data_IF_832698455946
#
_entry.id   IF_832698455946
#
_cell.length_a   1.000
_cell.length_b   1.000
_cell.length_c   1.000
_cell.angle_alpha   90.00
_cell.angle_beta   90.00
_cell.angle_gamma   90.00
#
_symmetry.space_group_name_H-M   'P 1'
#
loop_
_entity.id
_entity.type
_entity.pdbx_description
1 polymer ?
#
# COMPACT_ATOMS: atom_id res chain seq x y z
N UNK A 1 52.88 0.22 -0.78
CA UNK A 1 52.05 0.86 0.56
C UNK A 1 50.52 1.01 0.30
N UNK A 2 49.36 0.33 0.51
CA UNK A 2 48.39 -0.12 -0.35
C UNK A 2 47.14 1.08 -0.04
N UNK A 3 46.59 1.98 -0.87
CA UNK A 3 46.01 2.74 -0.30
C UNK A 3 43.79 1.77 -0.01
N UNK A 4 43.99 2.68 1.02
CA UNK A 4 42.51 1.55 1.44
C UNK A 4 41.49 2.19 0.40
N UNK A 5 40.92 1.16 0.32
CA UNK A 5 39.60 1.38 -1.25
C UNK A 5 38.39 1.99 -0.36
N UNK A 6 37.61 2.59 -0.57
CA UNK A 6 36.28 2.75 -0.07
C UNK A 6 35.38 2.07 -0.43
N UNK A 7 34.82 1.63 0.29
CA UNK A 7 33.86 0.25 0.52
C UNK A 7 32.56 0.67 0.29
N UNK A 8 31.94 -0.11 -0.67
CA UNK A 8 30.65 0.66 -1.12
C UNK A 8 29.48 0.91 0.11
N UNK A 9 28.99 2.27 0.41
CA UNK A 9 27.61 2.29 0.88
C UNK A 9 26.49 1.52 1.29
N UNK A 10 26.33 0.42 1.86
CA UNK A 10 24.96 -0.32 1.76
C UNK A 10 24.26 0.02 1.80
N UNK A 11 23.11 0.00 0.46
CA UNK A 11 21.94 0.99 0.05
C UNK A 11 21.06 -0.12 0.65
N UNK A 12 20.82 -0.44 1.99
CA UNK A 12 20.21 -1.42 3.34
C UNK A 12 19.61 -0.77 4.17
N UNK A 13 19.22 0.97 4.26
CA UNK A 13 18.83 1.19 5.90
C UNK A 13 18.18 2.44 5.42
N UNK A 14 17.00 2.14 4.87
CA UNK A 14 15.87 3.35 4.63
C UNK A 14 14.71 2.29 4.46
N UNK A 15 14.78 0.95 4.83
CA UNK A 15 13.03 0.22 4.86
C UNK A 15 12.47 0.29 5.99
N UNK A 16 13.16 0.41 6.82
CA UNK A 16 12.25 0.54 8.22
C UNK A 16 11.85 1.92 9.36
N UNK A 17 11.27 2.51 8.21
CA UNK A 17 10.56 3.71 9.06
C UNK A 17 9.24 3.70 8.95
N UNK A 18 8.51 3.41 9.88
CA UNK A 18 6.92 3.57 9.96
C UNK A 18 6.46 1.98 9.65
N UNK A 19 7.40 0.81 9.85
CA UNK A 19 6.76 -0.29 9.81
C UNK A 19 6.31 -1.07 10.73
N UNK A 20 4.99 -1.73 11.11
CA UNK A 20 4.49 -1.89 12.40
C UNK A 20 3.15 -2.29 12.70
N UNK A 21 2.89 -3.38 13.28
CA UNK A 21 1.54 -3.45 13.50
C UNK A 21 1.06 -2.23 14.56
N UNK A 22 0.20 -1.54 14.39
CA UNK A 22 -0.56 -0.37 15.03
C UNK A 22 -1.42 -0.95 15.71
N UNK A 23 -1.21 -0.63 17.70
CA UNK A 23 -2.56 -1.09 18.57
C UNK A 23 -4.02 -0.55 18.21
N UNK A 24 -4.90 -1.37 18.01
CA UNK A 24 -6.44 -1.30 17.72
C UNK A 24 -7.01 0.15 18.11
N UNK A 25 -6.66 0.72 19.07
CA UNK A 25 -6.47 1.64 19.92
C UNK A 25 -6.22 3.35 19.78
N UNK A 26 -4.38 2.61 18.94
CA UNK A 26 -3.94 3.70 19.00
C UNK A 26 -4.32 4.96 17.93
N UNK A 27 -3.98 6.31 18.10
CA UNK A 27 -4.23 7.22 16.99
C UNK A 27 -4.28 7.51 15.97
N UNK A 28 -2.86 6.39 15.45
CA UNK A 28 -3.03 5.78 14.14
C UNK A 28 -4.05 5.58 13.38
N UNK A 29 -4.49 3.90 14.43
CA UNK A 29 -5.63 3.58 13.45
C UNK A 29 -6.45 4.19 13.55
N UNK A 30 -6.90 4.83 14.64
CA UNK A 30 -8.40 5.77 13.94
C UNK A 30 -8.01 7.13 13.18
N UNK A 31 -6.39 7.38 12.74
CA UNK A 31 -6.14 8.29 11.60
C UNK A 31 -6.54 7.35 10.44
N UNK A 32 -6.31 6.58 10.27
CA UNK A 32 -6.22 5.34 8.80
C UNK A 32 -7.74 5.09 9.09
N UNK A 33 -8.51 4.64 10.00
CA UNK A 33 -10.22 4.75 10.02
C UNK A 33 -11.01 6.04 9.21
N UNK A 34 -10.30 6.85 9.47
CA UNK A 34 -10.73 8.52 8.89
C UNK A 34 -10.55 8.40 7.44
N UNK A 35 -9.02 8.24 7.33
CA UNK A 35 -8.68 7.86 5.90
C UNK A 35 -9.74 7.50 5.06
N UNK A 36 -10.20 6.23 5.87
CA UNK A 36 -10.83 4.84 4.73
C UNK A 36 -12.08 5.23 4.80
N UNK A 37 -12.92 6.12 6.08
CA UNK A 37 -14.03 6.45 5.64
C UNK A 37 -13.88 7.25 4.64
N UNK A 38 -13.12 8.14 4.44
CA UNK A 38 -13.02 9.29 3.13
C UNK A 38 -13.17 8.93 1.75
N UNK A 39 -12.25 8.00 1.52
CA UNK A 39 -11.65 6.59 0.46
C UNK A 39 -13.02 6.39 0.13
N UNK A 40 -13.82 5.27 0.93
CA UNK A 40 -15.71 5.17 0.55
C UNK A 40 -15.90 6.04 0.85
N UNK A 41 -16.11 7.11 1.19
CA UNK A 41 -17.31 8.39 0.84
C UNK A 41 -16.60 9.04 -0.58
N UNK A 42 -15.89 8.72 -1.07
CA UNK A 42 -15.05 9.34 -2.61
C UNK A 42 -15.04 8.61 -3.88
N UNK A 43 -15.90 7.20 -3.22
CA UNK A 43 -15.21 5.98 -4.06
C UNK A 43 -16.13 6.02 -5.18
N UNK A 44 -16.99 6.57 -5.94
CA UNK A 44 -18.12 7.05 -6.18
C UNK A 44 -18.15 8.14 -7.40
N UNK A 45 -16.96 9.25 -7.09
CA UNK A 45 -16.92 10.70 -6.62
C UNK A 45 -15.84 11.02 -8.19
N UNK A 46 -15.82 12.00 -8.93
CA UNK A 46 -15.26 12.16 -10.53
C UNK A 46 -13.60 12.13 -9.89
N UNK A 47 -13.00 11.97 -10.98
CA UNK A 47 -11.37 11.44 -10.94
C UNK A 47 -10.95 12.65 -10.07
N UNK A 48 -11.54 13.92 -10.48
CA UNK A 48 -10.71 14.69 -9.89
C UNK A 48 -10.49 14.99 -8.35
N UNK A 49 -11.89 14.12 -7.70
CA UNK A 49 -12.08 14.77 -5.85
C UNK A 49 -11.27 13.82 -5.92
N UNK A 50 -11.47 11.94 -6.62
CA UNK A 50 -10.19 11.20 -6.14
C UNK A 50 -9.16 11.36 -6.06
N UNK A 51 -8.14 12.24 -6.98
CA UNK A 51 -7.17 12.30 -6.93
C UNK A 51 -6.71 13.39 -5.80
N UNK A 52 -7.62 14.33 -5.27
CA UNK A 52 -7.32 15.50 -4.28
C UNK A 52 -7.23 14.94 -3.03
N UNK A 53 -8.02 13.74 -2.94
CA UNK A 53 -7.82 12.45 -1.11
C UNK A 53 -6.73 11.80 -1.58
N UNK A 54 -5.84 11.80 -2.60
CA UNK A 54 -4.97 11.01 -2.57
C UNK A 54 -4.10 12.32 -2.39
N UNK A 55 -3.98 13.37 -3.10
CA UNK A 55 -3.37 13.94 -2.42
C UNK A 55 -3.16 14.70 -1.17
N UNK A 56 -3.99 14.63 -0.41
CA UNK A 56 -4.11 15.11 1.04
C UNK A 56 -3.51 14.25 2.07
N UNK A 57 -3.70 12.72 1.43
CA UNK A 57 -3.38 11.21 1.88
C UNK A 57 -1.11 11.52 1.97
N UNK A 58 -1.14 12.34 1.28
CA UNK A 58 0.56 12.40 0.58
C UNK A 58 1.44 11.99 -0.23
N UNK A 59 0.31 11.56 -1.43
CA UNK A 59 0.60 11.73 -2.74
C UNK A 59 1.65 12.90 -3.74
N UNK A 60 2.43 12.29 -4.33
CA UNK A 60 3.28 13.93 -5.17
C UNK A 60 2.62 14.18 -5.93
N UNK A 61 2.60 15.52 -6.69
CA UNK A 61 1.23 15.91 -7.69
C UNK A 61 1.82 15.04 -9.23
N UNK A 62 3.07 14.83 -9.22
CA UNK A 62 3.93 13.91 -10.19
C UNK A 62 3.22 12.38 -10.12
N UNK A 63 3.45 11.77 -9.25
CA UNK A 63 2.84 10.67 -9.18
C UNK A 63 1.55 10.34 -9.46
N UNK A 64 0.67 11.52 -8.74
CA UNK A 64 -0.93 11.01 -9.40
C UNK A 64 -0.78 11.76 -11.07
N UNK A 65 -0.07 12.87 -11.33
CA UNK A 65 -0.16 13.42 -12.62
C UNK A 65 -0.17 11.53 -14.00
N UNK A 66 0.93 10.82 -13.29
CA UNK A 66 0.98 9.70 -14.03
C UNK A 66 0.06 8.69 -13.80
N UNK A 67 -0.97 8.65 -12.76
CA UNK A 67 -2.16 8.08 -12.65
C UNK A 67 -2.49 8.37 -13.70
N UNK A 68 -3.22 9.82 -13.26
CA UNK A 68 -4.41 10.39 -14.37
C UNK A 68 -3.93 10.06 -15.96
N UNK A 69 -2.22 10.32 -16.24
CA UNK A 69 -2.38 9.91 -17.82
C UNK A 69 -2.07 8.87 -18.61
N UNK A 70 -2.24 7.92 -17.65
CA UNK A 70 -3.00 6.24 -18.03
C UNK A 70 -3.39 6.23 -19.03
N UNK A 71 -3.60 5.39 -20.09
CA UNK A 71 -4.05 4.86 -22.14
C UNK A 71 -5.46 4.31 -21.37
N UNK A 72 -5.86 4.21 -19.85
CA UNK A 72 -6.87 3.53 -19.66
C UNK A 72 -7.22 4.25 -18.41
N UNK A 73 -7.67 5.47 -18.51
CA UNK A 73 -8.72 5.92 -16.65
C UNK A 73 -10.30 5.36 -16.99
N UNK A 74 -11.11 5.16 -15.84
CA UNK A 74 -9.72 5.01 -14.78
C UNK A 74 -9.44 3.56 -14.08
N UNK A 75 -9.05 2.85 -14.75
CA UNK A 75 -8.67 1.32 -13.89
C UNK A 75 -7.10 1.31 -13.07
N UNK A 76 -6.20 2.65 -13.58
CA UNK A 76 -5.10 2.72 -12.78
C UNK A 76 -5.40 3.12 -11.70
N UNK A 77 -6.45 4.38 -11.46
CA UNK A 77 -6.93 5.08 -10.32
C UNK A 77 -7.77 4.02 -9.50
N UNK A 78 -8.46 3.14 -9.55
CA UNK A 78 -9.32 2.05 -9.26
C UNK A 78 -8.35 1.31 -8.27
N UNK A 79 -6.96 0.68 -9.20
CA UNK A 79 -6.37 -0.55 -8.75
C UNK A 79 -5.12 0.54 -7.95
N UNK A 80 -4.92 1.64 -7.88
CA UNK A 80 -4.37 2.52 -6.91
C UNK A 80 -5.03 2.53 -5.42
N UNK A 81 -6.58 2.85 -5.47
CA UNK A 81 -7.50 3.29 -4.55
C UNK A 81 -7.64 1.65 -3.97
N UNK A 82 -7.46 0.39 -4.50
CA UNK A 82 -7.72 -0.83 -4.00
C UNK A 82 -6.50 -1.18 -3.18
N UNK A 83 -5.70 -1.20 -3.71
CA UNK A 83 -4.24 -1.19 -3.01
C UNK A 83 -3.95 0.18 -1.31
N UNK A 84 -4.18 1.44 -2.27
CA UNK A 84 -4.01 2.14 -0.93
C UNK A 84 -5.00 1.70 0.11
N UNK A 85 -6.32 0.97 0.05
CA UNK A 85 -7.36 0.97 1.21
C UNK A 85 -6.85 -0.45 2.19
N UNK A 86 -6.46 -1.95 0.64
CA UNK A 86 -5.69 -2.93 1.42
C UNK A 86 -4.90 -2.00 2.74
N UNK A 87 -3.39 -1.45 2.18
CA UNK A 87 -2.31 -1.08 2.97
C UNK A 87 -3.03 -0.42 4.24
N UNK A 88 -4.24 0.53 4.15
CA UNK A 88 -4.73 1.02 5.64
C UNK A 88 -5.76 -0.15 6.52
N UNK A 89 -6.69 -0.95 5.95
CA UNK A 89 -7.23 -1.67 6.54
C UNK A 89 -6.05 -2.67 7.42
N UNK A 90 -5.10 -2.87 6.79
CA UNK A 90 -4.11 -4.03 7.07
C UNK A 90 -3.47 -3.10 8.26
N UNK A 91 -2.93 -2.02 8.47
CA UNK A 91 -3.38 -1.03 9.68
C UNK A 91 -1.48 -0.68 10.04
N UNK A 92 -0.31 -1.71 9.03
CA UNK A 92 0.96 -1.77 9.39
C UNK A 92 1.58 -0.83 8.99
N UNK A 93 1.50 0.34 8.01
CA UNK A 93 1.22 1.31 7.82
C UNK A 93 0.85 2.44 8.27
N UNK A 94 1.64 3.82 8.66
CA UNK A 94 0.77 4.90 8.66
C UNK A 94 0.45 5.64 7.13
N UNK A 95 -0.15 6.82 7.15
CA UNK A 95 0.09 7.72 5.80
C UNK A 95 1.05 7.69 4.92
N UNK A 96 2.28 8.19 6.26
CA UNK A 96 3.64 8.37 5.29
C UNK A 96 4.23 6.82 4.52
N UNK A 97 4.13 5.78 5.36
CA UNK A 97 4.74 4.80 5.35
C UNK A 97 3.78 4.42 4.15
N UNK A 98 2.94 4.01 3.74
CA UNK A 98 1.30 3.73 2.87
C UNK A 98 2.16 4.32 1.22
N UNK A 99 1.92 5.97 1.66
CA UNK A 99 2.64 7.00 0.48
C UNK A 99 4.24 6.42 0.12
N UNK A 100 5.11 6.33 0.89
CA UNK A 100 6.67 5.58 0.70
C UNK A 100 6.36 4.65 0.11
N UNK A 101 6.10 3.46 0.28
CA UNK A 101 5.75 2.16 0.25
C UNK A 101 5.20 2.09 -1.73
N UNK A 102 4.47 2.89 -2.10
CA UNK A 102 3.33 2.98 -3.40
C UNK A 102 4.69 3.66 -4.02
N UNK A 103 5.71 4.94 -3.54
CA UNK A 103 6.50 5.75 -4.27
C UNK A 103 7.50 4.97 -4.24
N UNK A 104 8.08 4.44 -3.79
CA UNK A 104 9.20 4.22 -3.66
C UNK A 104 9.75 2.53 -4.21
N UNK A 105 10.85 2.11 -4.66
CA UNK A 105 11.51 0.88 -5.52
C UNK A 105 11.23 -0.30 -4.78
N UNK A 106 10.47 -1.35 -4.85
CA UNK A 106 10.28 -2.25 -4.40
C UNK A 106 10.87 -3.56 -4.86
N UNK A 107 11.98 -4.22 -3.93
CA UNK A 107 13.02 -5.39 -4.57
C UNK A 107 11.87 -6.94 -5.18
N UNK A 108 10.67 -6.64 -3.91
CA UNK A 108 9.46 -8.05 -4.43
C UNK A 108 8.56 -7.73 -5.80
N UNK A 109 9.07 -6.11 -6.41
CA UNK A 109 8.22 -6.22 -8.22
C UNK A 109 9.36 -6.02 -8.70
N UNK A 110 10.85 -6.73 -8.54
CA UNK A 110 11.99 -6.39 -9.32
C UNK A 110 12.07 -4.91 -9.70
N UNK A 111 12.92 -4.21 -8.44
CA UNK A 111 12.72 -3.07 -8.19
C UNK A 111 12.21 -1.24 -9.09
N UNK A 112 10.77 -2.30 -9.33
CA UNK A 112 9.71 -1.12 -10.10
C UNK A 112 8.84 -0.38 -9.13
N UNK A 113 8.53 0.98 -8.90
CA UNK A 113 7.41 1.94 -7.94
C UNK A 113 5.80 1.18 -7.81
N UNK A 114 5.42 0.55 -7.03
CA UNK A 114 3.80 -0.02 -7.36
C UNK A 114 2.93 1.25 -7.60
N UNK A 115 3.31 2.29 -7.99
CA UNK A 115 2.53 3.39 -8.75
C UNK A 115 2.78 3.23 -9.99
N UNK A 116 4.37 3.08 -10.58
CA UNK A 116 4.38 2.93 -12.03
C UNK A 116 3.52 1.66 -12.68
N UNK A 117 3.64 0.89 -12.23
CA UNK A 117 2.90 -0.61 -12.58
C UNK A 117 1.53 -0.32 -12.46
N UNK A 118 0.82 0.01 -11.83
CA UNK A 118 -0.75 0.50 -11.61
C UNK A 118 -0.78 1.74 -12.74
N UNK A 119 0.08 2.15 -12.83
CA UNK A 119 -0.50 3.60 -14.09
C UNK A 119 -0.59 2.82 -15.06
N UNK A 120 0.78 1.72 -15.44
CA UNK A 120 1.66 1.33 -17.25
C UNK A 120 0.60 -0.10 -17.52
N UNK A 121 -0.71 -0.15 -16.97
CA UNK A 121 -1.27 -1.40 -17.06
C UNK A 121 -2.16 -2.17 -16.17
N UNK A 122 -2.54 -1.73 -15.19
CA UNK A 122 -3.41 -2.41 -14.47
C UNK A 122 -2.63 -3.72 -13.33
N UNK A 123 -1.49 -3.56 -12.99
CA UNK A 123 -0.40 -4.49 -12.12
C UNK A 123 -1.53 -5.19 -11.03
N UNK A 124 -2.31 -4.51 -10.89
CA UNK A 124 -3.01 -4.88 -9.43
C UNK A 124 -2.57 -6.11 -8.84
N UNK A 125 -2.64 -7.20 -9.22
CA UNK A 125 -2.38 -8.43 -8.53
C UNK A 125 -0.87 -8.70 -8.29
N UNK A 126 -0.03 -8.64 -9.02
CA UNK A 126 1.69 -8.00 -8.77
C UNK A 126 1.66 -7.53 -7.64
N UNK A 127 1.35 -5.93 -7.76
CA UNK A 127 1.31 -5.30 -6.56
C UNK A 127 0.84 -5.44 -5.01
N UNK A 128 -0.08 -6.21 -5.49
CA UNK A 128 -0.76 -6.81 -4.00
C UNK A 128 -0.16 -7.68 -3.83
N UNK A 129 0.60 -9.00 -4.54
CA UNK A 129 1.09 -9.95 -4.02
C UNK A 129 2.43 -9.55 -3.16
N UNK A 130 3.40 -8.44 -3.85
CA UNK A 130 4.16 -8.00 -3.37
C UNK A 130 3.80 -7.12 -1.97
N UNK A 131 2.74 -6.44 -1.88
CA UNK A 131 2.29 -5.66 -0.80
C UNK A 131 2.44 -6.84 0.45
N UNK A 132 1.46 -7.98 0.73
CA UNK A 132 0.76 -9.08 0.67
C UNK A 132 2.43 -9.47 1.40
N UNK A 133 3.21 -9.82 0.80
CA UNK A 133 4.53 -10.69 0.57
C UNK A 133 5.60 -9.70 1.58
N UNK A 134 5.82 -8.58 1.39
CA UNK A 134 6.12 -7.86 2.41
C UNK A 134 5.81 -7.40 3.30
N UNK A 135 4.34 -7.25 3.93
CA UNK A 135 4.07 -7.99 5.29
C UNK A 135 3.92 -8.73 5.57
N UNK A 136 4.13 -9.99 5.44
CA UNK A 136 4.53 -11.31 6.42
C UNK A 136 5.52 -11.58 6.40
N UNK A 137 6.66 -10.55 5.71
CA UNK A 137 8.16 -10.63 5.71
C UNK A 137 8.56 -9.63 6.93
N UNK A 138 7.92 -8.60 7.29
CA UNK A 138 7.96 -7.85 8.10
C UNK A 138 7.76 -8.29 9.19
N UNK A 139 7.32 -9.60 9.77
CA UNK A 139 7.12 -10.51 11.00
C UNK A 139 5.60 -10.22 11.44
N UNK A 140 4.67 -9.04 10.34
CA UNK A 140 3.77 -8.71 11.12
C UNK A 140 2.07 -9.50 10.29
N UNK A 141 2.36 -10.69 10.01
CA UNK A 141 1.11 -10.95 9.75
C UNK A 141 1.64 -12.40 11.07
N UNK A 142 0.86 -13.07 11.33
CA UNK A 142 0.96 -14.22 12.25
C UNK A 142 1.48 -15.46 11.25
N UNK A 143 2.32 -15.88 11.75
CA UNK A 143 2.48 -17.08 11.22
C UNK A 143 1.50 -17.95 11.19
N UNK A 144 1.34 -19.04 9.80
CA UNK A 144 0.25 -19.84 9.56
C UNK A 144 0.00 -20.59 11.18
N UNK A 145 1.24 -21.09 12.04
CA UNK A 145 1.32 -22.10 13.09
C UNK A 145 0.43 -21.12 14.62
N UNK A 146 -0.02 -19.84 14.29
CA UNK A 146 -0.68 -18.82 15.18
C UNK A 146 -1.56 -18.96 15.00
N UNK A 147 -2.24 -19.25 13.73
CA UNK A 147 -3.26 -18.89 13.45
C UNK A 147 -4.72 -20.31 13.54
N UNK A 148 -4.08 -21.07 14.21
CA UNK A 148 -5.06 -22.59 14.73
C UNK A 148 -6.18 -21.81 15.56
N UNK A 149 -6.09 -20.68 16.28
CA UNK A 149 -6.86 -20.77 17.59
C UNK A 149 -7.92 -19.61 16.35
N UNK A 150 -8.08 -18.48 15.49
CA UNK A 150 -8.42 -18.19 14.51
C UNK A 150 -8.66 -18.39 13.47
N UNK A 151 -10.24 -19.38 13.39
CA UNK A 151 -10.90 -20.21 12.72
C UNK A 151 -11.07 -19.20 11.26
N UNK A 152 -10.49 -20.11 10.37
CA UNK A 152 -10.32 -19.88 8.71
C UNK A 152 -11.47 -18.95 7.97
N UNK A 153 -12.36 -19.02 8.64
CA UNK A 153 -14.20 -18.64 8.19
C UNK A 153 -13.94 -17.55 8.35
N UNK A 154 -13.36 -16.51 9.35
CA UNK A 154 -13.65 -14.64 9.20
C UNK A 154 -12.82 -14.17 8.47
N UNK A 155 -11.60 -14.62 7.45
CA UNK A 155 -10.38 -14.28 6.81
C UNK A 155 -11.56 -14.63 5.92
N UNK A 156 -12.25 -15.61 4.96
CA UNK A 156 -13.24 -15.04 3.80
C UNK A 156 -14.56 -14.14 4.24
N UNK A 157 -15.05 -14.08 5.01
CA UNK A 157 -16.57 -13.70 5.27
C UNK A 157 -16.41 -12.25 5.12
N UNK A 158 -15.84 -11.17 5.19
CA UNK A 158 -15.35 -9.80 5.08
C UNK A 158 -15.43 -9.25 3.16
N UNK A 159 -15.21 -9.84 2.62
CA UNK A 159 -14.80 -9.97 1.28
C UNK A 159 -16.14 -10.67 0.35
N UNK A 160 -16.83 -11.50 0.44
CA UNK A 160 -18.16 -11.78 -0.53
C UNK A 160 -18.92 -10.75 0.24
N UNK A 161 -19.24 -9.78 0.89
CA UNK A 161 -19.88 -8.69 1.20
C UNK A 161 -20.03 -7.25 0.39
N UNK A 162 -18.52 -7.40 -0.40
CA UNK A 162 -17.66 -6.11 -0.75
C UNK A 162 -18.06 -6.12 -2.33
N UNK A 163 -18.33 -7.15 -2.99
CA UNK A 163 -19.24 -7.10 -4.34
C UNK A 163 -20.49 -7.62 -5.16
N UNK A 164 -21.02 -7.41 -4.19
CA UNK A 164 -22.74 -7.41 -4.61
C UNK A 164 -23.20 -9.07 -5.20
N UNK A 165 -23.30 -9.53 -4.19
CA UNK A 165 -24.99 -10.20 -4.66
C UNK A 165 -26.37 -9.44 -4.80
#
# INVERSE_FOLDING_TARGET
>A
MSSPEPQPRTAGEREDRGVGPVAEDSPRRQRLLTWRARMLASAREPIGVRLSVLADLGFAADDLALVAQSQEPPLPLNDLWEIVGFLIDDGTYDEAGIVAWMSDRQRRLGGARPLELLARGGQLTRVRTAAEGHLRTAGLMPSERSLDHLGSGKRRRCWRRWLGA
#
